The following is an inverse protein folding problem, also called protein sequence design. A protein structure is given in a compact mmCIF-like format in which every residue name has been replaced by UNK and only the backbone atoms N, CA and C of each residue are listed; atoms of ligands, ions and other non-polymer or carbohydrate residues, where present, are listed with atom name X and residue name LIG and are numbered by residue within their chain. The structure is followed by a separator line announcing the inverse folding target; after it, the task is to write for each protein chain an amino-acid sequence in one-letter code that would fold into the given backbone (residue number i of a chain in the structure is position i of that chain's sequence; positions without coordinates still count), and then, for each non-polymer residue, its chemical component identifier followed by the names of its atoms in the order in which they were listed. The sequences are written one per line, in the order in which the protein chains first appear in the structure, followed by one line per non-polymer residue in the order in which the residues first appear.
data_IF_957363181501
#
_entry.id   IF_957363181501
#
_cell.length_a   1.000
_cell.length_b   1.000
_cell.length_c   1.000
_cell.angle_alpha   90.00
_cell.angle_beta   90.00
_cell.angle_gamma   90.00
#
_symmetry.space_group_name_H-M   'P 1'
#
loop_
_entity.id
_entity.type
_entity.pdbx_description
1 polymer ?
#
# COMPACT_ATOMS: atom_id res chain seq x y z
N UNK A 1 -3.71 11.55 -2.80
CA UNK A 1 -2.38 11.45 -1.92
C UNK A 1 -3.25 10.56 -0.62
N UNK A 2 -2.52 9.74 0.00
CA UNK A 2 -2.62 9.16 1.12
C UNK A 2 -1.83 8.86 2.20
N UNK A 3 -2.05 9.88 3.61
CA UNK A 3 -0.90 9.94 4.44
C UNK A 3 0.07 11.00 4.06
N UNK A 4 -0.29 11.67 3.19
CA UNK A 4 0.06 12.54 2.36
C UNK A 4 1.57 11.85 1.80
N UNK A 5 1.41 10.53 1.06
CA UNK A 5 1.74 10.35 -0.08
C UNK A 5 1.50 9.76 -1.47
N UNK A 6 2.20 10.13 -2.11
CA UNK A 6 1.35 9.81 -3.66
C UNK A 6 1.30 8.51 -4.08
N UNK A 7 0.04 7.67 -4.13
CA UNK A 7 -0.31 6.34 -4.35
C UNK A 7 -1.26 6.41 -5.71
N UNK A 8 -0.73 5.73 -6.40
CA UNK A 8 -1.28 5.45 -7.81
C UNK A 8 -2.28 3.79 -7.63
N UNK A 9 -2.67 3.88 -8.39
CA UNK A 9 -3.54 3.20 -9.25
C UNK A 9 -3.19 2.64 -10.54
N UNK A 10 -2.88 1.72 -10.92
CA UNK A 10 -3.04 1.11 -12.48
C UNK A 10 -4.00 0.03 -12.37
N UNK A 11 -4.52 -0.22 -13.77
CA UNK A 11 -5.23 -1.25 -14.62
C UNK A 11 -7.00 -1.49 -13.60
N UNK A 12 -7.11 -0.45 -13.15
CA UNK A 12 -8.59 -0.58 -12.60
C UNK A 12 -8.47 -0.69 -11.30
N UNK A 13 -7.40 -0.95 -10.41
CA UNK A 13 -7.60 -1.26 -9.12
C UNK A 13 -6.65 -2.29 -9.01
N UNK A 14 -5.84 -3.47 -10.23
CA UNK A 14 -5.40 -3.94 -9.94
C UNK A 14 -3.69 -4.01 -9.30
N UNK A 15 -3.15 -3.17 -9.71
CA UNK A 15 -2.37 -2.41 -9.32
C UNK A 15 -2.00 -1.05 -8.47
N UNK A 16 -1.34 -1.39 -6.97
CA UNK A 16 -1.27 0.09 -6.48
C UNK A 16 -0.09 0.53 -6.29
N UNK A 17 0.59 1.44 -6.76
CA UNK A 17 1.96 2.44 -6.31
C UNK A 17 2.30 3.20 -5.12
N UNK A 18 3.29 2.67 -4.23
CA UNK A 18 3.27 4.15 -3.44
C UNK A 18 5.16 3.95 -3.67
N UNK A 19 5.36 5.56 -4.23
CA UNK A 19 6.76 5.23 -4.46
C UNK A 19 7.55 6.79 -3.79
N UNK A 20 6.25 7.10 -2.24
CA UNK A 20 7.58 8.11 -1.57
C UNK A 20 9.09 7.65 -1.21
N UNK A 21 9.56 8.79 -0.98
CA UNK A 21 10.86 8.99 -0.59
C UNK A 21 11.17 7.94 1.24
N UNK A 22 9.74 8.23 2.03
CA UNK A 22 9.60 8.15 2.74
C UNK A 22 8.59 7.61 3.26
N UNK A 23 8.67 6.95 4.39
CA UNK A 23 6.89 6.12 5.43
C UNK A 23 7.46 6.12 6.74
N UNK A 24 7.06 6.74 7.16
CA UNK A 24 6.95 6.65 9.16
C UNK A 24 6.18 5.30 9.40
N UNK A 25 6.51 4.88 10.98
CA UNK A 25 5.70 4.16 11.10
C UNK A 25 4.48 5.17 11.78
N UNK A 26 4.00 6.06 12.00
CA UNK A 26 3.05 6.72 12.07
C UNK A 26 1.98 7.09 10.91
N UNK A 27 2.21 7.02 9.73
CA UNK A 27 1.56 6.74 8.75
C UNK A 27 1.32 5.52 8.08
N UNK A 28 1.60 4.51 8.64
CA UNK A 28 1.72 2.89 7.99
C UNK A 28 0.35 2.65 7.91
N UNK A 29 -0.39 3.11 9.04
CA UNK A 29 -1.98 2.80 9.30
C UNK A 29 -3.03 3.52 8.08
N UNK A 30 -2.61 4.47 8.56
CA UNK A 30 -3.28 5.50 7.51
C UNK A 30 -3.51 5.38 5.83
N UNK A 31 -2.01 4.93 5.85
CA UNK A 31 -1.57 4.49 4.33
C UNK A 31 -2.43 2.97 3.74
N UNK A 32 -1.67 2.46 4.54
CA UNK A 32 -2.44 1.23 3.93
C UNK A 32 -4.27 0.81 4.13
N UNK A 33 -4.55 1.73 4.88
CA UNK A 33 -6.63 1.72 5.35
C UNK A 33 -7.02 2.40 4.03
N UNK A 34 -5.74 3.48 3.83
CA UNK A 34 -6.51 4.24 2.42
C UNK A 34 -6.28 3.47 1.08
N UNK A 35 -5.35 3.02 0.86
CA UNK A 35 -5.16 2.00 -0.12
C UNK A 35 -6.38 1.03 -0.39
N UNK A 36 -6.67 0.31 0.96
CA UNK A 36 -7.96 -0.56 1.11
C UNK A 36 -8.96 -0.38 0.89
N UNK A 37 -9.34 1.22 1.57
CA UNK A 37 -10.57 1.78 1.17
C UNK A 37 -10.78 2.07 -0.48
N UNK A 38 -9.87 2.60 -0.89
CA UNK A 38 -9.35 2.88 -2.61
C UNK A 38 -9.69 1.54 -3.32
N UNK A 39 -9.09 0.21 -3.04
CA UNK A 39 -9.52 -0.81 -3.88
C UNK A 39 -10.98 -1.52 -3.45
N UNK A 40 -11.88 -1.13 -2.38
CA UNK A 40 -13.08 -1.33 -2.28
C UNK A 40 -13.53 -0.77 -2.99
N UNK A 41 -13.32 0.93 -3.33
CA UNK A 41 -14.19 1.31 -4.26
C UNK A 41 -14.05 1.03 -5.68
N UNK A 42 -12.72 0.89 -6.00
CA UNK A 42 -12.84 0.40 -7.46
C UNK A 42 -13.44 -0.90 -7.81
N UNK A 43 -13.62 -1.65 -6.63
CA UNK A 43 -13.87 -3.07 -6.56
C UNK A 43 -12.95 -4.26 -8.09
N UNK A 44 -11.48 -3.98 -8.15
CA UNK A 44 -11.28 -4.82 -9.07
C UNK A 44 -11.39 -6.18 -9.35
N UNK A 45 -11.58 -6.04 -10.58
CA UNK A 45 -11.91 -8.05 -11.14
C UNK A 45 -10.28 -8.85 -11.22
N UNK A 46 -10.18 -9.07 -9.59
CA UNK A 46 -9.16 -10.18 -10.07
C UNK A 46 -7.99 -9.64 -8.70
N UNK A 47 -6.72 -9.86 -8.77
CA UNK A 47 -5.42 -10.14 -7.65
C UNK A 47 -5.48 -8.63 -7.68
N UNK A 48 -5.26 -8.00 -6.75
CA UNK A 48 -4.35 -6.71 -6.13
C UNK A 48 -2.98 -7.14 -5.69
N UNK A 49 -2.14 -6.26 -6.73
CA UNK A 49 -0.76 -5.77 -6.55
C UNK A 49 -0.59 -4.72 -5.08
N UNK A 50 0.27 -4.78 -4.46
CA UNK A 50 0.87 -3.27 -3.87
C UNK A 50 2.20 -3.04 -4.11
N UNK A 51 2.76 -1.99 -4.86
CA UNK A 51 3.98 -2.12 -4.84
C UNK A 51 4.89 -0.69 -4.10
N UNK A 52 5.77 -1.24 -3.28
CA UNK A 52 6.32 -0.04 -2.23
C UNK A 52 7.87 0.47 -2.40
N UNK A 53 8.87 1.40 -2.68
CA UNK A 53 9.85 1.62 -2.21
C UNK A 53 10.63 0.49 -0.72
N UNK A 54 11.29 -0.32 -0.94
CA UNK A 54 12.20 -0.75 -0.11
C UNK A 54 12.48 0.23 1.08
N UNK A 55 13.25 0.79 0.39
CA UNK A 55 14.24 2.18 0.79
C UNK A 55 13.21 3.01 1.33
N UNK A 56 11.69 3.14 1.45
CA UNK A 56 11.57 4.06 1.80
C UNK A 56 10.79 4.12 3.44
N UNK A 57 10.85 2.29 3.72
CA UNK A 57 10.41 2.22 5.23
C UNK A 57 11.25 3.01 6.17
N UNK A 58 11.04 2.78 7.17
CA UNK A 58 11.78 3.76 8.43
C UNK A 58 12.94 2.42 8.91
N UNK A 59 12.15 1.48 9.03
CA UNK A 59 12.36 0.41 9.40
C UNK A 59 11.58 -1.34 8.79
N UNK A 60 12.36 -2.70 9.17
CA UNK A 60 10.82 -3.92 9.00
C UNK A 60 9.81 -3.95 9.49
N UNK A 61 10.28 -3.59 10.70
CA UNK A 61 9.31 -3.74 11.41
C UNK A 61 7.66 -2.76 10.57
N UNK A 62 7.89 -1.48 10.49
CA UNK A 62 7.07 -0.64 9.64
C UNK A 62 6.76 -1.37 8.45
N UNK A 63 7.89 -2.01 7.70
CA UNK A 63 7.50 -2.86 6.27
C UNK A 63 6.26 -3.61 6.63
N UNK A 64 6.99 -4.76 7.62
CA UNK A 64 5.77 -5.76 8.03
C UNK A 64 4.84 -5.45 8.46
N UNK A 65 4.22 -4.25 9.22
CA UNK A 65 2.57 -3.95 9.70
C UNK A 65 1.89 -3.89 8.46
N UNK A 66 2.33 -2.65 7.70
CA UNK A 66 1.83 -1.97 6.41
C UNK A 66 1.88 -3.30 5.72
N UNK A 67 2.51 -4.57 5.29
CA UNK A 67 2.08 -5.85 4.70
C UNK A 67 0.99 -6.00 5.59
N UNK A 68 0.94 -6.42 6.67
CA UNK A 68 0.17 -7.41 6.99
C UNK A 68 -1.57 -6.75 7.12
N UNK A 69 -1.46 -5.48 6.90
CA UNK A 69 -2.48 -4.52 7.49
C UNK A 69 -3.39 -4.84 5.59
N UNK A 70 -2.59 -5.00 4.85
CA UNK A 70 -2.59 -5.20 3.51
C UNK A 70 -3.40 -6.15 2.70
N UNK A 71 -2.65 -7.44 3.60
CA UNK A 71 -3.00 -8.77 3.14
C UNK A 71 -4.07 -9.60 3.99
N UNK A 72 -4.39 -8.33 5.64
CA UNK A 72 -5.31 -8.81 6.45
C UNK A 72 -6.91 -8.08 5.31
N UNK A 73 -7.05 -7.28 4.71
CA UNK A 73 -7.67 -6.70 4.06
C UNK A 73 -7.52 -7.34 2.32
N UNK A 74 -7.32 -8.30 2.47
CA UNK A 74 -7.41 -8.87 0.94
C UNK A 74 -6.34 -8.80 -0.50
N UNK A 75 -5.33 -7.80 0.14
CA UNK A 75 -4.38 -7.16 -1.32
C UNK A 75 -3.51 -8.66 -0.90
N UNK A 76 -3.17 -9.51 -1.32
CA UNK A 76 -2.26 -10.35 -1.34
C UNK A 76 -0.79 -10.67 -1.81
N UNK A 77 -0.26 -9.51 -2.90
CA UNK A 77 1.15 -9.05 -3.48
C UNK A 77 1.69 -7.83 -2.84
N UNK A 78 2.06 -8.23 -1.91
CA UNK A 78 2.95 -6.93 -1.60
C UNK A 78 4.52 -7.01 -1.46
N UNK A 79 5.13 -5.58 -2.69
CA UNK A 79 6.10 -5.95 -3.07
C UNK A 79 7.15 -4.84 -3.07
N UNK A 80 8.31 -4.88 -2.80
CA UNK A 80 9.26 -3.66 -2.44
C UNK A 80 10.06 -3.76 -3.50
N UNK A 81 10.40 -2.79 -4.24
CA UNK A 81 11.79 -2.40 -5.04
C UNK A 81 12.70 -1.87 -4.37
#
# INVERSE_FOLDING_TARGET
MIAGKDVHSIGGGTLFACLAPSIAMADVEVLAQGIVDWRKALAPSGDVTCIFRDSAFADDVTKTNLAAILEQNGVEKVRSL
#
